data_IF_151486239297
#
_entry.id   IF_151486239297
#
_cell.length_a   1.000
_cell.length_b   1.000
_cell.length_c   1.000
_cell.angle_alpha   90.00
_cell.angle_beta   90.00
_cell.angle_gamma   90.00
#
_symmetry.space_group_name_H-M   'P 1'
#
loop_
_entity.id
_entity.type
_entity.pdbx_description
1 polymer ?
#
# COMPACT_ATOMS: atom_id res chain seq x y z
N UNK A 1 15.58 2.55 21.80
CA UNK A 1 14.92 1.86 22.80
C UNK A 1 13.47 1.57 21.96
N UNK A 2 13.38 0.44 21.33
CA UNK A 2 13.26 -0.45 20.27
C UNK A 2 11.98 -0.92 21.33
N UNK A 3 10.55 -0.41 21.10
CA UNK A 3 9.24 -0.35 21.09
C UNK A 3 9.10 -1.71 20.52
N UNK A 4 8.82 -3.02 20.92
CA UNK A 4 8.06 -4.26 20.40
C UNK A 4 7.26 -3.75 19.83
N UNK A 5 6.29 -4.00 18.12
CA UNK A 5 5.60 -3.34 17.40
C UNK A 5 4.13 -4.25 18.38
N UNK A 6 4.06 -5.30 19.24
CA UNK A 6 3.05 -5.68 20.02
C UNK A 6 2.26 -4.43 21.25
N UNK A 7 0.98 -4.56 20.90
CA UNK A 7 0.26 -3.77 21.78
C UNK A 7 -0.07 -2.15 21.44
N UNK A 8 -0.90 -2.12 20.24
CA UNK A 8 -1.28 -0.91 20.39
C UNK A 8 -2.53 -1.61 21.16
N UNK A 9 -3.27 -1.03 21.74
CA UNK A 9 -4.09 -0.65 22.27
C UNK A 9 -5.49 0.02 21.63
N UNK A 10 -5.88 -0.87 20.35
CA UNK A 10 -7.01 0.43 19.37
C UNK A 10 -8.51 0.29 20.62
N UNK A 11 -8.99 1.18 20.44
CA UNK A 11 -10.26 1.35 20.41
C UNK A 11 -11.45 0.99 19.51
N UNK A 12 -12.34 -0.08 19.49
CA UNK A 12 -13.43 -0.51 18.81
C UNK A 12 -14.52 -0.10 18.46
N UNK A 13 -14.17 1.62 18.53
CA UNK A 13 -15.19 2.86 18.24
C UNK A 13 -15.14 3.21 16.62
N UNK A 14 -13.72 3.32 16.31
CA UNK A 14 -13.06 3.62 15.41
C UNK A 14 -12.50 3.15 14.23
N UNK A 15 -12.32 3.46 13.14
CA UNK A 15 -11.65 2.76 12.13
C UNK A 15 -10.03 3.40 12.43
N UNK A 16 -8.82 2.44 11.90
CA UNK A 16 -7.61 2.63 12.82
C UNK A 16 -6.97 2.47 11.21
N UNK A 17 -5.50 3.48 11.64
CA UNK A 17 -4.72 3.15 10.24
C UNK A 17 -3.99 2.30 10.89
N UNK A 18 -3.23 1.49 10.20
CA UNK A 18 -2.63 0.53 10.61
C UNK A 18 -1.01 1.26 10.15
N UNK A 19 0.29 0.06 10.47
CA UNK A 19 0.95 -0.02 9.94
C UNK A 19 1.37 0.15 8.63
N UNK A 20 2.38 0.57 8.09
CA UNK A 20 2.13 0.79 6.12
C UNK A 20 2.72 -1.03 6.03
N UNK A 21 1.66 -1.17 4.97
CA UNK A 21 1.74 -2.67 4.06
C UNK A 21 3.45 -2.76 4.08
N UNK A 22 4.13 -3.89 4.03
CA UNK A 22 5.10 -4.26 3.81
C UNK A 22 5.71 -3.87 2.26
N UNK A 23 4.81 -4.61 1.13
CA UNK A 23 5.42 -4.31 -0.33
C UNK A 23 4.38 -3.00 -0.73
N UNK A 24 3.16 -2.75 -0.39
CA UNK A 24 2.58 -2.02 -0.99
C UNK A 24 2.87 -0.34 -0.44
N UNK A 25 3.37 -0.57 0.87
CA UNK A 25 3.07 0.48 1.27
C UNK A 25 2.64 1.70 1.97
N UNK A 26 0.97 1.21 1.34
CA UNK A 26 -0.26 1.77 1.53
C UNK A 26 -0.47 1.65 2.69
N UNK A 27 -0.94 2.74 4.03
CA UNK A 27 -2.27 2.13 5.29
C UNK A 27 -3.23 1.64 5.14
N UNK A 28 -3.18 0.50 5.51
CA UNK A 28 -4.83 -0.14 5.62
C UNK A 28 -5.27 0.30 6.43
N UNK A 29 -6.76 1.10 6.06
CA UNK A 29 -7.48 1.09 7.33
C UNK A 29 -8.71 0.32 7.50
N UNK A 30 -8.65 0.13 9.07
CA UNK A 30 -8.94 -1.19 9.76
C UNK A 30 -9.71 -1.08 10.74
N UNK A 31 -11.24 -1.77 10.98
CA UNK A 31 -11.53 -1.83 11.78
C UNK A 31 -11.08 -3.08 12.63
N UNK A 32 -10.56 -2.82 13.90
CA UNK A 32 -10.47 -3.49 14.63
C UNK A 32 -11.53 -3.81 15.87
N UNK A 33 -11.67 -5.70 15.39
CA UNK A 33 -12.00 -6.82 16.13
C UNK A 33 -11.62 -7.48 17.44
N UNK A 34 -11.59 -6.86 18.56
CA UNK A 34 -9.73 -7.27 19.18
C UNK A 34 -11.48 -8.74 20.06
N UNK A 35 -11.16 -9.83 19.08
CA UNK A 35 -11.59 -10.87 19.83
C UNK A 35 -11.06 -11.21 21.34
N UNK A 36 -11.24 -11.28 22.94
CA UNK A 36 -10.60 -10.97 24.12
C UNK A 36 -9.82 -12.80 23.83
N UNK A 37 -8.70 -13.39 22.69
CA UNK A 37 -8.31 -14.84 22.67
C UNK A 37 -6.74 -14.53 22.96
N UNK A 38 -6.14 -15.47 24.07
CA UNK A 38 -4.44 -14.86 24.02
C UNK A 38 -3.48 -15.50 23.26
N UNK A 39 -4.39 -15.96 21.90
CA UNK A 39 -3.41 -16.94 21.15
C UNK A 39 -3.98 -15.85 19.73
N UNK A 40 -4.09 -14.81 20.13
CA UNK A 40 -4.38 -14.08 18.25
C UNK A 40 -3.04 -13.76 18.05
N UNK A 41 -2.53 -14.33 17.27
CA UNK A 41 -1.56 -14.14 15.86
C UNK A 41 -1.87 -12.89 15.24
N UNK A 42 -1.63 -11.90 14.75
CA UNK A 42 -2.59 -10.68 14.08
C UNK A 42 -2.15 -11.20 13.14
N UNK A 43 -3.23 -11.80 12.16
CA UNK A 43 -2.95 -12.23 10.68
C UNK A 43 -3.75 -10.94 10.06
N UNK A 44 -3.20 -10.29 9.82
CA UNK A 44 -3.56 -9.33 8.88
C UNK A 44 -4.21 -9.49 7.67
N UNK A 45 -5.41 -9.90 8.06
CA UNK A 45 -6.31 -10.48 7.00
C UNK A 45 -7.73 -9.41 7.27
N UNK A 46 -7.27 -8.75 5.73
CA UNK A 46 -8.23 -7.37 5.17
C UNK A 46 -8.55 -6.12 5.74
N UNK A 47 -8.93 -5.44 5.00
CA UNK A 47 -9.16 -4.24 5.47
C UNK A 47 -10.59 -3.89 5.21
N UNK A 48 -10.91 -4.36 6.17
CA UNK A 48 -12.30 -4.02 6.99
C UNK A 48 -12.83 -3.00 7.33
N UNK A 49 -13.94 -2.11 7.06
CA UNK A 49 -13.98 -1.40 7.65
C UNK A 49 -15.21 -1.15 9.01
N UNK A 50 -15.62 -0.25 9.50
CA UNK A 50 -16.39 -0.41 10.56
C UNK A 50 -17.73 -1.10 10.52
N UNK A 51 -18.72 -2.23 11.18
CA UNK A 51 -19.78 -2.36 10.49
C UNK A 51 -20.44 -2.16 11.61
N UNK A 52 -21.87 -1.29 11.40
CA UNK A 52 -22.80 -0.76 12.31
C UNK A 52 -23.65 -1.55 12.51
N UNK A 53 -24.66 -1.62 13.29
CA UNK A 53 -25.68 -2.80 13.54
C UNK A 53 -26.56 -1.95 12.69
N UNK A 54 -27.06 -2.52 12.13
CA UNK A 54 -28.57 -2.14 11.31
C UNK A 54 -27.86 -1.02 10.34
N UNK A 55 -26.62 -1.01 9.60
CA UNK A 55 -26.64 -0.20 8.49
C UNK A 55 -27.71 -0.07 7.42
N UNK A 56 -27.95 1.28 7.05
CA UNK A 56 -28.58 0.81 5.45
C UNK A 56 -27.79 0.62 4.63
N UNK A 57 -28.98 0.24 3.56
CA UNK A 57 -28.35 -0.36 2.14
C UNK A 57 -27.38 0.34 1.67
N UNK A 58 -27.59 1.77 1.83
CA UNK A 58 -26.60 3.31 1.30
C UNK A 58 -25.80 3.02 1.95
N UNK A 59 -25.66 2.83 3.22
CA UNK A 59 -24.19 2.80 4.04
C UNK A 59 -23.56 1.24 3.73
N UNK A 60 -24.19 0.17 3.93
CA UNK A 60 -23.19 -0.82 3.43
C UNK A 60 -23.00 -0.61 2.07
N UNK A 61 -23.42 -0.13 1.20
CA UNK A 61 -22.80 0.36 -0.72
C UNK A 61 -21.49 0.96 -0.28
N UNK A 62 -22.07 2.39 0.60
CA UNK A 62 -20.37 2.89 0.61
C UNK A 62 -19.65 2.34 1.24
N UNK A 63 -19.56 0.99 2.26
CA UNK A 63 -18.54 0.70 3.00
C UNK A 63 -18.24 -0.33 1.69
N UNK A 64 -18.53 -1.23 1.40
CA UNK A 64 -18.00 -2.02 0.10
C UNK A 64 -17.14 -1.12 -0.49
N UNK A 65 -18.15 -0.15 -1.03
CA UNK A 65 -17.23 0.06 -2.34
C UNK A 65 -16.33 0.79 -2.09
N UNK A 66 -15.77 1.63 -0.86
CA UNK A 66 -14.50 1.63 -0.17
C UNK A 66 -13.38 0.69 0.36
N UNK A 67 -13.89 -0.54 0.68
CA UNK A 67 -13.07 -1.45 1.19
C UNK A 67 -12.80 -2.01 -0.10
N UNK A 68 -13.54 -1.98 -0.98
CA UNK A 68 -12.90 -2.55 -2.77
C UNK A 68 -12.11 -1.47 -3.20
N UNK A 69 -12.37 -0.02 -3.42
CA UNK A 69 -11.27 1.05 -3.57
C UNK A 69 -9.98 1.27 -2.71
N UNK A 70 -9.78 0.83 -1.56
CA UNK A 70 -8.73 0.61 -0.87
C UNK A 70 -7.99 -0.80 -1.54
N UNK A 71 -8.56 -1.88 -1.53
CA UNK A 71 -8.00 -2.81 -1.43
C UNK A 71 -7.51 -2.42 -3.23
N UNK A 72 -8.10 -2.63 -4.18
CA UNK A 72 -7.58 -2.10 -5.41
C UNK A 72 -6.59 -1.17 -5.19
N UNK A 73 -6.98 -0.23 -4.30
CA UNK A 73 -5.11 0.60 -4.43
C UNK A 73 -4.11 0.28 -3.82
N UNK A 74 -4.09 -0.63 -2.69
CA UNK A 74 -3.33 -1.79 -2.57
C UNK A 74 -2.48 -2.27 -2.89
N UNK A 75 -3.48 -3.06 -3.64
CA UNK A 75 -3.07 -4.06 -5.13
C UNK A 75 -2.51 -3.49 -5.90
N UNK A 76 -2.51 -2.56 -6.26
CA UNK A 76 -2.05 -1.38 -7.71
C UNK A 76 -0.87 -1.28 -6.90
N UNK A 77 -0.14 -0.65 -6.01
CA UNK A 77 1.19 -0.16 -5.46
C UNK A 77 1.71 -1.24 -5.02
N UNK A 78 1.33 -2.99 -4.13
CA UNK A 78 1.98 -3.50 -4.48
C UNK A 78 2.51 -4.17 -5.54
N UNK A 79 2.04 -4.59 -6.63
CA UNK A 79 2.42 -4.66 -7.75
C UNK A 79 3.22 -3.73 -8.57
N UNK A 80 3.09 -2.30 -8.65
CA UNK A 80 4.22 -1.31 -8.60
C UNK A 80 5.63 -1.41 -8.32
N UNK A 81 5.08 -1.66 -7.15
CA UNK A 81 6.63 -1.38 -6.08
C UNK A 81 7.40 -2.90 -6.27
N UNK A 82 6.43 -3.60 -6.31
CA UNK A 82 7.61 -5.06 -7.23
C UNK A 82 8.11 -4.70 -7.66
N UNK A 83 7.53 -4.52 -9.04
CA UNK A 83 8.14 -3.93 -10.58
C UNK A 83 9.70 -2.84 -10.03
N UNK A 84 9.07 -1.82 -9.41
CA UNK A 84 10.15 -1.25 -9.53
C UNK A 84 11.22 -1.92 -8.29
N UNK A 85 11.36 -2.90 -7.26
CA UNK A 85 12.44 -3.27 -6.65
C UNK A 85 12.85 -4.37 -7.07
N UNK A 86 12.21 -4.99 -8.29
CA UNK A 86 12.84 -5.83 -9.39
C UNK A 86 13.75 -5.31 -10.35
N UNK A 87 13.47 -4.01 -10.85
CA UNK A 87 13.93 -3.41 -11.71
C UNK A 87 14.99 -2.35 -11.48
N UNK A 88 14.86 -2.00 -10.30
CA UNK A 88 15.87 -1.19 -9.35
C UNK A 88 17.17 -1.79 -9.25
N UNK A 89 16.82 -3.41 -8.70
CA UNK A 89 17.84 -4.72 -8.26
C UNK A 89 18.43 -4.95 -9.88
N UNK A 90 17.80 -4.82 -10.66
CA UNK A 90 18.90 -5.26 -12.16
C UNK A 90 19.42 -4.14 -12.75
N UNK A 91 19.30 -2.71 -12.16
CA UNK A 91 19.92 -1.75 -12.86
C UNK A 91 21.04 -2.14 -11.69
N UNK A 92 21.15 -1.75 -10.62
CA UNK A 92 22.04 -1.58 -9.74
C UNK A 92 23.10 -2.89 -9.88
N UNK A 93 22.47 -4.31 -10.08
CA UNK A 93 23.69 -5.40 -10.75
C UNK A 93 24.38 -4.81 -11.92
N UNK A 94 23.81 -4.57 -12.92
CA UNK A 94 23.93 -4.24 -14.14
C UNK A 94 25.16 -2.89 -14.06
N UNK A 95 24.78 -1.58 -13.26
CA UNK A 95 26.42 -0.81 -13.35
C UNK A 95 27.19 -1.37 -12.31
N UNK A 96 26.55 -1.98 -11.32
CA UNK A 96 28.36 -2.84 -10.55
C UNK A 96 28.61 -3.48 -11.46
N UNK A 97 28.56 -4.12 -12.66
CA UNK A 97 29.22 -5.14 -13.80
C UNK A 97 30.43 -4.02 -13.85
N UNK A 98 29.65 -3.40 -14.30
CA UNK A 98 30.49 -1.70 -15.29
C UNK A 98 31.66 -1.27 -14.46
N UNK A 99 31.33 -0.90 -13.55
CA UNK A 99 32.11 -0.14 -12.72
C UNK A 99 33.22 -0.73 -11.92
N UNK A 100 32.61 -2.02 -11.75
CA UNK A 100 33.99 -3.01 -11.13
C UNK A 100 33.56 -3.29 -9.61
N UNK A 101 34.60 -3.85 -8.83
CA UNK A 101 34.34 -3.96 -7.47
C UNK A 101 34.35 -3.08 -6.50
N UNK A 102 35.09 -2.13 -7.18
CA UNK A 102 35.69 -0.52 -6.35
C UNK A 102 34.16 0.41 -6.06
N UNK A 103 33.90 0.64 -7.37
CA UNK A 103 33.08 1.82 -7.61
C UNK A 103 31.50 1.96 -6.84
N UNK A 104 31.08 2.80 -6.17
CA UNK A 104 29.67 3.07 -5.91
C UNK A 104 28.32 3.88 -7.12
N UNK A 105 27.59 3.33 -6.79
CA UNK A 105 26.38 3.67 -7.72
C UNK A 105 26.39 5.20 -7.27
N UNK A 106 26.76 5.98 -8.35
CA UNK A 106 26.56 7.64 -8.12
C UNK A 106 25.21 8.12 -7.93
N UNK A 107 24.48 8.80 -7.15
CA UNK A 107 23.07 9.38 -7.38
C UNK A 107 22.64 9.73 -9.19
N UNK A 108 23.73 10.06 -9.64
CA UNK A 108 24.00 10.76 -11.23
C UNK A 108 22.61 9.65 -12.07
N UNK A 109 23.41 7.97 -11.26
CA UNK A 109 22.93 6.91 -12.24
C UNK A 109 21.76 6.27 -11.56
N UNK A 110 21.03 6.72 -10.36
CA UNK A 110 19.97 6.25 -9.83
C UNK A 110 19.00 7.31 -10.38
N UNK A 111 19.32 8.98 -10.64
CA UNK A 111 18.41 9.42 -11.52
C UNK A 111 18.14 9.16 -12.59
N UNK A 112 19.36 8.60 -13.74
CA UNK A 112 18.87 8.44 -14.87
C UNK A 112 17.44 6.88 -14.13
N UNK A 113 17.77 5.83 -13.90
CA UNK A 113 16.92 4.79 -13.67
C UNK A 113 15.76 5.41 -13.22
N UNK A 114 15.34 6.76 -12.21
CA UNK A 114 14.35 6.82 -11.89
C UNK A 114 13.37 7.34 -12.80
N UNK A 115 14.16 8.11 -13.86
CA UNK A 115 13.81 8.84 -15.05
C UNK A 115 13.09 8.18 -15.75
N UNK A 116 13.61 6.75 -16.28
CA UNK A 116 13.34 5.62 -17.32
C UNK A 116 12.29 4.47 -16.70
N UNK A 117 12.19 5.27 -15.17
CA UNK A 117 11.12 3.85 -14.92
C UNK A 117 9.74 4.57 -15.15
N UNK A 118 9.95 6.20 -14.56
CA UNK A 118 8.70 6.27 -14.24
C UNK A 118 8.43 6.57 -15.76
N UNK A 119 8.54 7.86 -16.87
CA UNK A 119 8.71 7.11 -17.87
C UNK A 119 7.95 5.92 -18.89
N UNK A 120 8.41 4.86 -18.28
CA UNK A 120 7.77 3.35 -18.99
C UNK A 120 6.39 2.87 -18.01
N UNK A 121 6.86 3.63 -17.32
CA UNK A 121 5.00 3.22 -16.05
C UNK A 121 4.41 4.36 -16.32
N UNK A 122 4.57 5.99 -17.12
CA UNK A 122 4.07 6.73 -16.89
C UNK A 122 1.89 6.62 -17.30
N UNK A 123 2.10 6.03 -18.65
CA UNK A 123 0.44 5.34 -18.70
C UNK A 123 -0.39 4.81 -17.45
N UNK A 124 0.60 4.02 -16.97
CA UNK A 124 -0.14 3.36 -15.92
C UNK A 124 -0.53 3.60 -14.46
N UNK A 125 0.15 5.02 -14.23
CA UNK A 125 0.52 6.18 -13.33
C UNK A 125 -0.77 7.00 -13.87
N UNK A 126 -0.87 7.22 -15.10
CA UNK A 126 -1.97 8.15 -15.44
C UNK A 126 -3.52 7.53 -15.21
N UNK A 127 -3.68 5.96 -15.79
CA UNK A 127 -4.66 5.46 -15.65
C UNK A 127 -4.89 5.23 -14.12
N UNK A 128 -4.18 4.96 -12.69
CA UNK A 128 -4.27 4.90 -12.26
C UNK A 128 -5.20 6.36 -11.35
N UNK A 129 -4.33 7.44 -11.71
CA UNK A 129 -5.20 8.87 -11.16
C UNK A 129 -6.09 8.64 -11.70
N UNK A 130 -6.30 8.35 -13.20
CA UNK A 130 -8.17 8.67 -13.53
C UNK A 130 -9.08 8.36 -12.96
N UNK A 131 -8.63 7.10 -12.65
CA UNK A 131 -10.07 6.27 -12.08
C UNK A 131 -9.85 6.32 -10.48
N UNK A 132 -8.99 7.33 -9.99
CA UNK A 132 -9.24 7.91 -8.37
C UNK A 132 -10.13 9.09 -8.53
N UNK A 133 -10.13 10.14 -9.24
CA UNK A 133 -10.73 11.04 -9.89
C UNK A 133 -11.96 11.08 -10.32
N UNK A 134 -11.98 9.66 -11.09
CA UNK A 134 -13.30 9.58 -11.21
C UNK A 134 -14.55 8.62 -10.20
N UNK A 135 -13.65 8.01 -9.48
CA UNK A 135 -14.50 7.48 -8.23
C UNK A 135 -14.85 8.51 -7.09
N UNK A 136 -13.66 9.88 -6.82
CA UNK A 136 -14.27 10.61 -6.37
C UNK A 136 -15.60 11.72 -6.62
N UNK A 137 -16.03 11.79 -8.02
CA UNK A 137 -16.94 12.51 -8.52
C UNK A 137 -18.13 11.57 -8.84
N UNK A 138 -18.06 9.95 -8.52
CA UNK A 138 -19.12 9.47 -8.85
C UNK A 138 -20.10 9.35 -7.35
N UNK A 139 -19.71 9.81 -6.27
CA UNK A 139 -20.06 9.83 -4.62
C UNK A 139 -20.27 11.65 -4.72
N UNK A 140 -21.00 12.04 -5.38
CA UNK A 140 -21.13 13.48 -5.70
C UNK A 140 -22.99 13.66 -6.63
#
# INVERSE_FOLDING_TARGET
>A
MDMPEEYVRTDRRYDWVGPPHPISKIRPIKHVFCIATPYCEVQILQVTLRRVHNESDLERRYREAREDLNRWNSEFWAKHNTLFHAKKTEFIQKRKNEIGRIGQISSSDLSIFYKEFLDSQHANLMAYNKLNVNLENLND
#
